data_IF_579171441862
#
_entry.id   IF_579171441862
#
_cell.length_a   1.000
_cell.length_b   1.000
_cell.length_c   1.000
_cell.angle_alpha   90.00
_cell.angle_beta   90.00
_cell.angle_gamma   90.00
#
_symmetry.space_group_name_H-M   'P 1'
#
loop_
_entity.id
_entity.type
_entity.pdbx_description
1 polymer ?
#
# COMPACT_ATOMS: atom_id res chain seq x y z
N UNK A 1 -9.10 -2.42 24.40
CA UNK A 1 -10.26 -2.58 23.06
C UNK A 1 -10.26 -1.56 22.49
N UNK A 2 -9.41 -1.05 21.01
CA UNK A 2 -9.41 0.23 20.53
C UNK A 2 -10.50 0.48 19.96
N UNK A 3 -11.02 1.39 20.19
CA UNK A 3 -12.33 2.17 19.81
C UNK A 3 -12.26 2.47 18.33
N UNK A 4 -13.65 1.83 17.33
CA UNK A 4 -13.69 1.81 16.29
C UNK A 4 -13.18 3.55 15.31
N UNK A 5 -13.40 4.59 16.43
CA UNK A 5 -13.03 5.51 15.81
C UNK A 5 -11.11 6.06 15.63
N UNK A 6 -10.75 5.03 16.65
CA UNK A 6 -9.28 5.04 16.76
C UNK A 6 -9.01 4.43 15.58
N UNK A 7 -9.29 3.17 14.85
CA UNK A 7 -9.10 2.43 13.94
C UNK A 7 -9.14 3.47 12.24
N UNK A 8 -10.39 4.56 12.47
CA UNK A 8 -11.12 5.26 11.75
C UNK A 8 -9.55 5.98 11.16
N UNK A 9 -9.25 6.88 12.05
CA UNK A 9 -8.34 7.80 12.98
C UNK A 9 -6.81 7.28 11.87
N UNK A 10 -6.73 5.82 12.46
CA UNK A 10 -5.03 5.31 11.87
C UNK A 10 -5.27 4.96 10.15
N UNK A 11 -6.64 4.78 10.27
CA UNK A 11 -6.79 4.42 8.55
C UNK A 11 -6.73 5.42 7.83
N UNK A 12 -7.01 6.90 8.25
CA UNK A 12 -7.09 7.79 7.47
C UNK A 12 -5.67 8.30 7.50
N UNK A 13 -4.60 8.37 8.86
CA UNK A 13 -3.75 8.86 8.30
C UNK A 13 -2.12 8.26 7.79
N UNK A 14 -2.33 6.33 8.24
CA UNK A 14 -1.71 5.86 7.10
C UNK A 14 -2.01 5.92 5.59
N UNK A 15 -3.58 6.46 5.27
CA UNK A 15 -3.86 6.37 4.05
C UNK A 15 -3.71 8.15 3.10
N UNK A 16 -3.68 8.94 4.05
CA UNK A 16 -2.37 10.28 3.83
C UNK A 16 -1.11 10.37 3.63
N UNK A 17 -0.75 9.84 4.92
CA UNK A 17 0.95 9.89 4.83
C UNK A 17 1.77 8.32 3.48
N UNK A 18 0.87 7.72 3.02
CA UNK A 18 1.26 6.68 2.17
C UNK A 18 1.33 7.35 0.97
N UNK A 19 0.25 8.03 0.42
CA UNK A 19 -0.29 8.89 -0.53
C UNK A 19 1.17 9.82 -0.73
N UNK A 20 1.71 10.97 0.00
CA UNK A 20 2.39 11.50 0.55
C UNK A 20 3.94 10.53 -0.23
N UNK A 21 4.39 9.57 0.93
CA UNK A 21 5.56 9.02 0.72
C UNK A 21 5.98 8.52 -1.09
N UNK A 22 4.67 8.00 -1.62
CA UNK A 22 4.53 7.50 -3.14
C UNK A 22 4.69 8.88 -4.03
N UNK A 23 4.29 10.66 -3.50
CA UNK A 23 4.56 11.59 -4.60
C UNK A 23 3.19 11.16 -5.16
N UNK A 24 2.50 10.57 -4.69
CA UNK A 24 0.67 10.22 -5.92
C UNK A 24 1.45 9.95 -6.93
N UNK A 25 2.51 8.92 -7.12
CA UNK A 25 3.47 8.66 -8.34
C UNK A 25 2.20 7.06 -9.10
N UNK A 26 1.58 6.84 -9.97
CA UNK A 26 1.09 5.75 -10.91
C UNK A 26 1.91 5.13 -11.76
N UNK A 27 2.27 3.61 -11.36
CA UNK A 27 1.05 2.71 -10.52
C UNK A 27 1.25 2.50 -8.85
N UNK A 28 2.15 2.72 -8.54
CA UNK A 28 2.54 2.43 -6.96
C UNK A 28 1.53 3.03 -5.99
N UNK A 29 0.89 4.39 -6.31
CA UNK A 29 -0.44 4.79 -5.21
C UNK A 29 -1.19 4.02 -5.20
N UNK A 30 -2.18 2.74 -6.58
CA UNK A 30 -3.00 2.39 -6.39
C UNK A 30 -2.69 0.67 -5.91
N UNK A 31 -1.23 0.58 -6.05
CA UNK A 31 -0.62 -0.68 -5.35
C UNK A 31 -0.97 -0.84 -4.10
N UNK A 32 -0.12 0.68 -3.20
CA UNK A 32 -0.08 0.87 -2.09
C UNK A 32 -1.12 1.19 -1.31
N UNK A 33 -2.53 1.63 -1.84
CA UNK A 33 -3.58 2.11 -1.35
C UNK A 33 -4.12 0.88 -0.94
N UNK A 34 -4.18 -0.38 -2.24
CA UNK A 34 -4.92 -1.59 -2.44
C UNK A 34 -4.09 -1.92 -0.74
N UNK A 35 -3.16 -2.87 -0.71
CA UNK A 35 -2.56 -3.36 0.45
C UNK A 35 -3.20 -2.79 1.68
N UNK A 36 -2.99 -1.63 1.94
CA UNK A 36 -3.45 -0.86 2.84
C UNK A 36 -4.79 -1.22 3.33
N UNK A 37 -6.16 -1.35 2.17
CA UNK A 37 -7.22 -1.71 2.02
C UNK A 37 -7.49 -2.67 2.53
N UNK A 38 -6.42 -3.65 1.63
CA UNK A 38 -6.26 -5.32 1.86
C UNK A 38 -6.49 -5.71 3.50
N UNK A 39 -5.34 -4.98 3.84
CA UNK A 39 -4.52 -5.29 4.95
C UNK A 39 -5.93 -4.73 6.59
N UNK A 40 -6.81 -3.48 6.30
CA UNK A 40 -7.76 -3.09 7.14
C UNK A 40 -8.93 -3.86 6.99
N UNK A 41 -9.03 -4.81 5.99
CA UNK A 41 -10.24 -5.33 5.68
C UNK A 41 -10.45 -6.66 6.12
N UNK A 42 -9.25 -7.37 6.36
CA UNK A 42 -8.72 -8.99 6.46
C UNK A 42 -9.54 -9.24 7.96
N UNK A 43 -10.18 -10.50 7.52
CA UNK A 43 -11.06 -11.14 8.94
C UNK A 43 -10.28 -11.50 10.26
N UNK A 44 -8.88 -11.71 9.45
CA UNK A 44 -8.36 -11.61 11.03
C UNK A 44 -7.03 -10.27 11.61
N UNK A 45 -7.52 -9.37 11.08
CA UNK A 45 -6.62 -8.13 11.21
C UNK A 45 -7.04 -7.74 12.61
N UNK A 46 -5.94 -7.91 13.64
CA UNK A 46 -5.50 -6.97 14.57
C UNK A 46 -5.06 -5.92 14.52
N UNK A 47 -5.95 -4.36 15.51
CA UNK A 47 -5.40 -3.73 15.39
C UNK A 47 -4.48 -3.22 16.48
N UNK A 48 -2.91 -2.85 15.66
CA UNK A 48 -2.04 -2.48 16.45
C UNK A 48 -1.23 -0.90 16.43
N UNK A 49 -1.95 -0.49 17.62
CA UNK A 49 -1.97 1.07 17.09
C UNK A 49 0.01 1.85 17.39
N UNK A 50 0.65 0.40 17.69
CA UNK A 50 2.08 1.34 17.83
C UNK A 50 2.55 1.05 16.55
N UNK A 51 2.38 -0.19 16.17
CA UNK A 51 2.92 -0.48 14.71
C UNK A 51 2.23 0.53 13.62
N UNK A 52 0.83 1.00 13.68
CA UNK A 52 0.42 2.03 13.17
C UNK A 52 1.44 3.46 13.15
N UNK A 53 1.92 3.68 14.47
CA UNK A 53 2.32 4.55 14.37
C UNK A 53 4.08 4.79 13.90
N UNK A 54 4.76 3.80 13.86
CA UNK A 54 6.06 3.50 13.56
C UNK A 54 5.75 3.34 11.63
N UNK A 55 4.55 2.95 11.25
CA UNK A 55 4.21 2.71 9.73
C UNK A 55 4.29 4.18 9.49
N UNK A 56 3.50 5.11 10.16
CA UNK A 56 3.13 6.67 9.90
C UNK A 56 5.10 7.10 9.88
N UNK A 57 5.61 7.06 10.74
CA UNK A 57 6.79 8.08 10.78
C UNK A 57 7.73 7.32 9.73
N UNK A 58 7.70 5.85 9.10
CA UNK A 58 7.97 5.49 8.00
C UNK A 58 7.35 6.09 6.63
N UNK A 59 6.51 6.35 6.58
CA UNK A 59 6.04 6.86 5.34
C UNK A 59 6.54 8.58 5.63
N UNK A 60 6.49 9.35 6.87
CA UNK A 60 6.91 10.80 6.54
C UNK A 60 8.52 10.83 6.39
N UNK A 61 8.95 9.86 6.91
CA UNK A 61 10.25 9.71 6.11
C UNK A 61 10.59 9.47 5.05
N UNK A 62 9.76 8.52 4.39
CA UNK A 62 9.76 8.39 2.82
C UNK A 62 8.91 9.67 2.08
N UNK A 63 8.73 9.85 2.91
CA UNK A 63 7.62 11.76 1.80
C UNK A 63 8.64 12.57 2.26
N UNK A 64 9.76 12.71 3.04
CA UNK A 64 10.59 13.69 3.26
C UNK A 64 11.40 14.03 2.16
N UNK A 65 12.60 12.79 2.07
CA UNK A 65 13.71 12.91 1.47
C UNK A 65 13.34 11.79 0.46
N UNK A 66 14.82 11.80 -0.77
CA UNK A 66 14.68 10.63 -0.91
C UNK A 66 15.69 9.43 -0.87
N UNK A 67 15.76 9.27 0.81
CA UNK A 67 16.54 8.50 1.59
C UNK A 67 16.52 6.88 1.19
N UNK A 68 16.61 6.51 2.54
CA UNK A 68 16.27 5.29 2.70
C UNK A 68 15.28 4.86 2.46
N UNK A 69 14.20 4.81 3.19
CA UNK A 69 13.06 5.12 3.14
C UNK A 69 12.14 4.93 2.02
N UNK A 70 12.75 6.03 1.12
CA UNK A 70 11.82 6.23 0.08
C UNK A 70 11.96 5.03 -1.07
N UNK A 71 13.52 4.48 -1.01
CA UNK A 71 14.02 3.92 -1.71
C UNK A 71 13.60 2.08 -1.52
N UNK A 72 13.29 1.82 -0.13
CA UNK A 72 12.93 0.89 0.52
C UNK A 72 11.83 0.75 0.05
N UNK A 73 10.54 1.54 0.54
CA UNK A 73 9.25 1.81 0.02
C UNK A 73 8.64 1.58 -1.53
N UNK A 74 9.65 2.73 -2.53
CA UNK A 74 9.74 1.88 -4.25
C UNK A 74 10.28 0.41 -4.29
N UNK A 75 10.86 0.70 -3.89
CA UNK A 75 11.47 -1.01 -3.89
C UNK A 75 10.52 -2.61 -3.92
N UNK A 76 9.36 -2.04 -2.62
CA UNK A 76 8.74 -2.94 -2.15
C UNK A 76 7.26 -2.64 -3.34
N UNK A 77 7.29 -1.74 -3.53
CA UNK A 77 6.21 -1.19 -4.35
C UNK A 77 6.27 -1.68 -5.97
N UNK A 78 7.67 -1.68 -6.39
CA UNK A 78 7.79 -2.31 -7.44
C UNK A 78 7.96 -3.69 -7.81
N UNK A 79 8.74 -4.85 -6.50
CA UNK A 79 8.51 -6.09 -6.56
C UNK A 79 7.18 -6.59 -6.83
N UNK A 80 6.27 -6.05 -6.19
CA UNK A 80 5.08 -6.37 -5.99
C UNK A 80 3.98 -6.18 -7.09
N UNK A 81 4.25 -4.87 -7.92
CA UNK A 81 3.74 -4.66 -9.00
C UNK A 81 3.98 -5.64 -10.23
N UNK A 82 5.55 -6.24 -10.02
CA UNK A 82 6.23 -7.29 -11.09
C UNK A 82 5.38 -9.00 -10.76
N UNK A 83 5.53 -8.83 -9.28
CA UNK A 83 5.09 -10.10 -8.59
C UNK A 83 3.70 -10.84 -9.19
N UNK A 84 2.86 -9.35 -8.74
CA UNK A 84 1.37 -9.59 -9.92
C UNK A 84 1.59 -9.69 -11.01
N UNK A 85 1.84 -9.04 -11.76
CA UNK A 85 2.00 -9.05 -13.26
C UNK A 85 2.07 -10.14 -13.31
N UNK A 86 2.94 -11.38 -13.42
CA UNK A 86 3.54 -12.50 -13.60
C UNK A 86 2.38 -13.45 -13.17
N UNK A 87 1.57 -13.04 -12.23
CA UNK A 87 0.23 -13.65 -11.67
C UNK A 87 -0.68 -13.79 -12.88
N UNK A 88 -0.95 -12.88 -13.74
CA UNK A 88 -1.94 -12.68 -14.52
C UNK A 88 -1.75 -13.65 -15.89
N UNK A 89 -2.91 -14.44 -15.73
CA UNK A 89 -2.91 -15.26 -17.29
C UNK A 89 -3.25 -14.07 -18.41
N UNK A 90 -2.43 -14.27 -19.37
CA UNK A 90 -2.80 -13.57 -20.71
C UNK A 90 -3.76 -14.18 -21.19
N UNK A 91 -5.33 -13.37 -20.90
CA UNK A 91 -6.14 -14.43 -21.19
C UNK A 91 -5.82 -14.27 -22.76
N UNK A 92 -5.95 -15.74 -23.05
CA UNK A 92 -6.68 -16.10 -24.56
C UNK A 92 -7.38 -15.07 -25.38
N UNK A 93 -6.85 -14.12 -26.06
CA UNK A 93 -7.34 -13.80 -26.88
C UNK A 93 -7.39 -14.34 -28.14
N UNK A 94 -8.84 -15.48 -28.22
CA UNK A 94 -9.19 -16.48 -29.10
C UNK A 94 -9.52 -15.56 -29.86
N UNK A 95 -8.76 -15.28 -31.39
CA UNK A 95 -9.66 -14.58 -32.09
C UNK A 95 -10.47 -15.19 -33.48
N UNK A 96 -11.59 -14.49 -33.10
CA UNK A 96 -12.73 -15.07 -33.80
C UNK A 96 -12.50 -15.84 -35.00
N UNK A 97 -12.72 -17.02 -35.04
CA UNK A 97 -12.53 -17.99 -36.07
C UNK A 97 -13.77 -17.69 -37.05
N UNK A 98 -13.65 -16.73 -38.27
CA UNK A 98 -14.25 -16.94 -39.12
C UNK A 98 -15.14 -18.09 -39.73
#
# INVERSE_FOLDING_TARGET
MATNIEIVHAYRHLYRSLLKAVQYATPSRFIALEQLRTAFRDRGATFDPRGVKRTIWFLEAAAKERGMEHKILKNLLFVHSRRFSQRKPWHKVQPDMK
#
